data_IF_371718342173
#
_entry.id   IF_371718342173
#
_cell.length_a   1.000
_cell.length_b   1.000
_cell.length_c   1.000
_cell.angle_alpha   90.00
_cell.angle_beta   90.00
_cell.angle_gamma   90.00
#
_symmetry.space_group_name_H-M   'P 1'
#
loop_
_entity.id
_entity.type
_entity.pdbx_description
1 polymer ?
#
# COMPACT_ATOMS: atom_id res chain seq x y z
N UNK A 1 4.31 18.12 37.78
CA UNK A 1 4.27 19.38 38.11
C UNK A 1 4.61 20.18 37.33
N UNK A 2 3.59 21.06 36.82
CA UNK A 2 3.17 21.94 35.88
C UNK A 2 3.94 23.67 36.31
N UNK A 3 4.68 24.06 35.67
CA UNK A 3 5.40 25.19 35.91
C UNK A 3 4.94 25.75 34.98
N UNK A 4 4.00 26.68 35.15
CA UNK A 4 3.75 27.83 34.50
C UNK A 4 4.25 29.07 34.66
N UNK A 5 4.67 29.67 34.10
CA UNK A 5 5.82 31.37 33.72
C UNK A 5 4.58 31.99 33.24
N UNK A 6 4.05 33.21 33.98
CA UNK A 6 3.37 34.20 33.43
C UNK A 6 4.64 35.47 33.00
N UNK A 7 4.09 36.07 31.75
CA UNK A 7 4.89 37.43 31.63
C UNK A 7 3.88 38.14 31.00
N UNK A 8 3.63 40.00 31.85
CA UNK A 8 2.76 40.70 31.86
C UNK A 8 2.64 41.45 30.97
N UNK A 9 2.58 41.53 29.57
CA UNK A 9 2.97 42.27 28.29
C UNK A 9 2.42 41.71 27.24
N UNK A 10 1.76 41.11 27.02
CA UNK A 10 1.05 40.86 25.56
C UNK A 10 -0.12 39.84 25.48
N UNK A 11 -1.24 40.53 24.91
CA UNK A 11 -2.29 40.28 25.38
C UNK A 11 -3.03 38.95 24.81
N UNK A 12 -3.94 38.00 25.15
CA UNK A 12 -4.59 36.98 24.69
C UNK A 12 -4.52 36.41 23.43
N UNK A 13 -3.50 35.39 23.62
CA UNK A 13 -3.62 34.16 22.72
C UNK A 13 -3.06 32.73 23.16
N UNK A 14 -3.26 31.70 24.08
CA UNK A 14 -2.66 30.75 24.58
C UNK A 14 -2.16 29.87 23.54
N UNK A 15 -0.59 29.87 23.05
CA UNK A 15 -0.56 28.97 22.13
C UNK A 15 0.05 27.26 23.50
N UNK A 16 -0.95 26.37 23.57
CA UNK A 16 -0.66 25.16 24.10
C UNK A 16 0.48 24.58 23.52
N UNK A 17 1.39 24.41 23.49
CA UNK A 17 2.50 23.22 23.24
C UNK A 17 2.54 22.35 24.23
N UNK A 18 1.49 21.65 23.70
CA UNK A 18 2.28 20.06 24.63
C UNK A 18 2.80 18.72 23.72
N UNK A 19 4.14 18.73 23.84
CA UNK A 19 4.91 17.18 23.90
C UNK A 19 6.91 17.91 24.43
N UNK A 20 7.06 16.52 25.39
CA UNK A 20 8.19 17.03 25.65
C UNK A 20 9.17 16.01 24.84
N UNK A 21 10.35 17.55 23.58
CA UNK A 21 11.62 16.77 23.21
C UNK A 21 12.59 16.43 23.97
N UNK A 22 12.87 15.34 24.21
CA UNK A 22 13.88 14.51 24.52
C UNK A 22 15.21 14.37 23.34
N UNK A 23 16.23 15.61 23.61
CA UNK A 23 17.48 15.50 23.03
C UNK A 23 18.48 15.49 23.71
N UNK A 24 19.47 14.81 23.90
CA UNK A 24 20.35 14.90 24.69
C UNK A 24 21.45 15.92 25.10
N UNK A 25 21.49 17.17 24.34
CA UNK A 25 22.56 18.28 23.87
C UNK A 25 21.59 19.36 25.44
N UNK A 26 20.86 19.39 26.07
CA UNK A 26 20.28 20.23 26.52
C UNK A 26 20.80 20.56 28.21
N UNK A 27 21.89 19.30 28.48
CA UNK A 27 22.97 19.48 29.82
C UNK A 27 23.59 20.44 29.96
N UNK A 28 24.47 20.15 28.44
CA UNK A 28 25.89 20.97 27.89
C UNK A 28 25.70 22.45 28.11
N UNK A 29 24.32 22.76 27.61
CA UNK A 29 23.80 24.48 27.00
C UNK A 29 23.37 25.02 28.31
N UNK A 30 22.77 24.44 29.54
CA UNK A 30 22.78 24.62 30.65
C UNK A 30 24.16 24.89 31.58
N UNK A 31 24.99 23.79 31.15
CA UNK A 31 26.18 24.09 32.29
C UNK A 31 27.06 25.30 31.55
N UNK A 32 27.09 25.52 30.43
CA UNK A 32 28.16 26.39 29.52
C UNK A 32 27.45 28.09 30.56
N UNK A 33 25.70 27.83 30.27
CA UNK A 33 25.24 29.05 30.41
C UNK A 33 25.12 30.24 32.03
N UNK A 34 25.45 28.55 32.85
CA UNK A 34 25.41 28.77 34.29
C UNK A 34 26.92 29.18 34.74
N UNK A 35 28.15 28.83 34.01
CA UNK A 35 29.16 29.23 34.26
C UNK A 35 29.58 30.69 33.89
N UNK A 36 29.04 30.82 32.40
CA UNK A 36 29.29 32.81 31.87
C UNK A 36 28.37 33.26 32.99
N UNK A 37 27.57 32.76 33.35
CA UNK A 37 27.11 33.98 34.23
C UNK A 37 27.47 34.35 36.13
N UNK A 38 28.28 33.23 35.87
CA UNK A 38 29.12 33.50 37.35
C UNK A 38 30.31 34.36 37.43
N UNK A 39 30.87 33.96 36.16
CA UNK A 39 32.67 34.33 35.97
C UNK A 39 32.10 36.23 35.56
N UNK A 40 31.12 36.74 34.82
CA UNK A 40 30.19 37.45 34.49
C UNK A 40 30.42 38.43 36.29
N UNK A 41 29.48 38.13 37.20
CA UNK A 41 29.29 38.53 38.18
C UNK A 41 30.68 38.79 39.21
N UNK A 42 31.90 37.93 38.59
CA UNK A 42 32.77 38.31 39.69
C UNK A 42 33.19 39.18 39.27
N UNK A 43 33.70 39.48 37.77
CA UNK A 43 33.99 40.54 36.96
C UNK A 43 33.15 41.59 37.51
N UNK A 44 32.40 42.12 37.34
CA UNK A 44 31.55 43.40 37.64
C UNK A 44 31.88 43.75 39.52
N UNK A 45 32.14 43.16 40.55
CA UNK A 45 32.61 42.86 41.67
C UNK A 45 33.87 43.53 41.59
N UNK A 46 34.72 43.29 41.08
CA UNK A 46 36.49 43.49 40.78
C UNK A 46 36.11 45.56 40.37
N UNK A 47 35.61 46.43 40.27
CA UNK A 47 35.63 47.60 40.08
C UNK A 47 36.33 48.05 39.07
N UNK A 48 36.25 47.36 37.69
CA UNK A 48 37.19 47.84 36.54
C UNK A 48 36.80 48.63 35.75
N UNK A 49 37.23 49.79 35.16
CA UNK A 49 37.25 51.08 34.76
C UNK A 49 36.23 50.54 33.19
N UNK A 50 35.10 51.43 32.94
CA UNK A 50 34.43 51.54 32.20
C UNK A 50 35.26 51.68 30.52
N UNK A 51 36.47 51.91 30.59
CA UNK A 51 37.03 52.06 29.67
C UNK A 51 37.71 50.51 29.10
N UNK A 52 37.73 49.49 30.20
CA UNK A 52 38.43 48.12 29.58
C UNK A 52 37.01 47.56 29.60
N UNK A 53 35.95 47.44 29.70
CA UNK A 53 34.91 46.74 29.57
C UNK A 53 34.39 47.16 27.73
N UNK A 54 34.88 48.48 27.54
CA UNK A 54 34.96 48.86 26.00
C UNK A 54 35.90 48.15 24.98
N UNK A 55 36.71 47.73 25.57
CA UNK A 55 37.95 46.85 24.51
C UNK A 55 37.93 45.68 24.45
N UNK A 56 37.09 45.40 25.94
CA UNK A 56 36.58 43.75 25.78
C UNK A 56 35.82 43.17 25.30
N UNK A 57 34.67 44.04 24.62
CA UNK A 57 33.52 43.72 24.17
C UNK A 57 33.68 44.01 23.07
N UNK A 58 34.82 44.46 22.23
CA UNK A 58 35.10 44.88 20.89
C UNK A 58 36.17 43.70 20.58
N UNK A 59 36.62 43.21 21.53
CA UNK A 59 37.75 41.43 20.85
C UNK A 59 36.63 40.74 21.16
N UNK A 60 35.41 40.32 22.18
CA UNK A 60 35.17 39.44 22.39
C UNK A 60 33.90 39.67 20.79
N UNK A 61 33.48 40.65 20.43
CA UNK A 61 33.02 40.63 18.87
C UNK A 61 33.65 40.08 17.76
N UNK A 62 34.93 40.21 17.99
CA UNK A 62 35.80 39.73 16.88
C UNK A 62 35.78 38.46 16.97
N UNK A 63 36.30 37.76 17.78
CA UNK A 63 36.16 36.18 18.27
C UNK A 63 34.83 35.43 17.95
N UNK A 64 33.21 36.30 18.28
CA UNK A 64 32.14 35.73 17.73
C UNK A 64 32.06 35.39 16.09
N UNK A 65 32.39 36.75 15.62
CA UNK A 65 32.38 37.12 14.18
C UNK A 65 33.44 35.39 13.79
N UNK A 66 34.80 35.66 14.18
CA UNK A 66 35.57 34.25 13.79
C UNK A 66 34.89 33.29 14.25
N UNK A 67 34.62 32.71 15.13
CA UNK A 67 33.72 31.58 15.71
C UNK A 67 32.79 30.93 15.01
N UNK A 68 31.69 32.22 14.31
CA UNK A 68 30.57 31.92 13.33
C UNK A 68 30.90 31.75 12.23
N UNK A 69 31.78 32.17 12.00
CA UNK A 69 32.35 32.29 10.45
C UNK A 69 33.11 30.72 10.47
N UNK A 70 33.93 30.32 11.29
CA UNK A 70 34.25 28.79 11.30
C UNK A 70 33.01 28.02 11.28
N UNK A 71 31.84 28.37 11.59
CA UNK A 71 30.86 27.67 12.09
C UNK A 71 29.82 27.36 10.41
N UNK A 72 29.93 28.82 9.61
CA UNK A 72 29.50 28.50 8.34
C UNK A 72 30.37 27.73 7.26
N UNK A 73 31.25 27.57 7.21
CA UNK A 73 32.28 26.74 6.66
C UNK A 73 32.53 25.54 7.14
N UNK A 74 32.13 25.22 8.06
CA UNK A 74 31.55 23.13 8.45
C UNK A 74 30.16 22.97 7.78
N UNK A 75 29.37 23.52 7.45
CA UNK A 75 28.48 23.15 6.56
C UNK A 75 28.18 23.09 5.37
N UNK A 76 29.53 22.21 4.87
CA UNK A 76 29.15 21.54 3.99
C UNK A 76 28.36 20.08 3.92
N UNK A 77 26.80 20.35 3.64
CA UNK A 77 26.13 19.21 3.93
C UNK A 77 26.88 18.40 2.90
N UNK A 78 27.07 17.19 4.05
CA UNK A 78 27.45 16.01 3.53
C UNK A 78 26.31 15.54 2.75
N UNK A 79 25.16 15.61 1.47
CA UNK A 79 24.86 15.17 0.75
C UNK A 79 25.90 13.93 0.72
N UNK A 80 25.90 13.00 1.60
CA UNK A 80 26.73 12.45 1.09
C UNK A 80 26.35 11.68 -0.78
N UNK A 81 26.85 11.80 -1.80
CA UNK A 81 26.61 11.67 -3.12
C UNK A 81 26.47 9.64 -3.14
N UNK A 82 25.44 9.49 -3.03
CA UNK A 82 24.91 7.79 -3.31
C UNK A 82 25.98 7.90 -3.74
N UNK A 83 27.49 6.88 -3.56
CA UNK A 83 28.06 6.32 -4.88
C UNK A 83 27.09 5.54 -5.25
N UNK A 84 26.89 5.58 -6.87
CA UNK A 84 26.17 5.13 -7.78
C UNK A 84 27.11 3.90 -7.99
N UNK A 85 26.49 3.11 -7.12
CA UNK A 85 26.98 1.09 -7.54
C UNK A 85 26.92 0.60 -8.81
N UNK A 86 25.74 1.44 -9.49
CA UNK A 86 25.39 0.79 -10.45
C UNK A 86 24.30 -0.23 -10.09
N UNK A 87 23.55 -0.06 -9.38
CA UNK A 87 22.58 -0.76 -8.58
C UNK A 87 21.37 -0.18 -9.11
N UNK A 88 20.07 -1.24 -9.49
CA UNK A 88 19.26 -0.11 -10.17
C UNK A 88 18.04 -0.86 -9.30
N UNK A 89 17.50 0.38 -8.28
CA UNK A 89 16.53 -0.10 -7.26
C UNK A 89 15.18 -0.08 -7.35
N UNK A 90 14.56 -0.86 -7.55
CA UNK A 90 13.10 -1.34 -7.97
C UNK A 90 12.31 -1.23 -6.79
N UNK A 91 11.57 0.01 -6.41
CA UNK A 91 10.16 -0.20 -5.09
C UNK A 91 9.05 -1.32 -6.08
N UNK A 92 8.62 -2.17 -5.24
CA UNK A 92 7.41 -2.75 -5.40
C UNK A 92 6.60 -2.33 -4.28
N UNK A 93 5.38 -1.98 -4.74
CA UNK A 93 4.73 -1.54 -3.60
C UNK A 93 3.20 -1.97 -3.83
N UNK A 94 2.75 -3.47 -2.50
CA UNK A 94 1.58 -3.88 -2.96
C UNK A 94 0.53 -2.90 -2.31
N UNK A 95 -0.61 -3.23 -2.34
CA UNK A 95 -1.62 -2.97 -1.62
C UNK A 95 -1.50 -3.17 -0.34
N UNK A 96 -1.34 -3.98 0.23
CA UNK A 96 -1.14 -4.77 1.35
C UNK A 96 0.18 -6.12 1.85
N UNK A 97 0.34 -6.58 2.63
CA UNK A 97 1.65 -6.86 3.10
C UNK A 97 1.08 -8.14 3.68
N UNK A 98 0.12 -7.53 4.20
CA UNK A 98 -0.22 -9.52 5.34
C UNK A 98 -0.94 -10.83 4.27
N UNK A 99 -1.30 -10.69 3.32
CA UNK A 99 -2.27 -11.98 2.60
C UNK A 99 -1.22 -12.42 1.63
N UNK A 100 -1.67 -14.04 1.48
CA UNK A 100 -0.94 -14.60 0.68
C UNK A 100 -0.69 -14.27 -0.59
N UNK A 101 -2.21 -13.83 -1.23
CA UNK A 101 -2.28 -13.09 -2.72
C UNK A 101 -0.71 -11.82 -3.17
N UNK A 102 -0.36 -10.90 -1.90
CA UNK A 102 0.63 -9.93 -1.98
C UNK A 102 1.98 -10.80 -1.67
N UNK A 103 2.63 -11.41 -1.23
CA UNK A 103 3.47 -12.93 -0.46
C UNK A 103 4.06 -13.39 -2.13
N UNK A 104 2.65 -13.77 -2.49
CA UNK A 104 2.68 -14.47 -4.08
C UNK A 104 3.96 -13.32 -5.04
N UNK A 105 3.00 -11.99 -4.97
CA UNK A 105 3.25 -11.40 -5.73
C UNK A 105 5.03 -10.79 -5.44
N UNK A 106 5.00 -10.88 -4.24
CA UNK A 106 6.85 -10.70 -3.96
C UNK A 106 7.36 -11.84 -4.23
N UNK A 107 6.92 -12.72 -4.13
CA UNK A 107 7.86 -13.95 -4.79
C UNK A 107 8.28 -14.04 -6.20
N UNK A 108 6.97 -13.75 -7.19
CA UNK A 108 7.30 -13.17 -8.57
C UNK A 108 8.53 -12.15 -8.80
N UNK A 109 8.77 -10.93 -7.95
CA UNK A 109 9.21 -9.89 -7.67
C UNK A 109 11.25 -10.69 -7.37
N UNK A 110 10.85 -11.03 -6.75
CA UNK A 110 11.95 -11.91 -6.06
C UNK A 110 12.78 -12.63 -6.94
N UNK A 111 12.25 -13.43 -7.69
CA UNK A 111 12.07 -14.55 -9.08
C UNK A 111 12.85 -13.32 -9.91
N UNK A 112 12.68 -12.61 -10.79
CA UNK A 112 12.99 -11.65 -11.67
C UNK A 112 14.03 -10.94 -11.31
N UNK A 113 13.95 -10.65 -10.10
CA UNK A 113 15.49 -9.96 -9.58
C UNK A 113 16.90 -10.78 -9.25
N UNK A 114 16.43 -12.27 -8.77
CA UNK A 114 17.22 -13.26 -8.92
C UNK A 114 17.87 -13.32 -10.45
N UNK A 115 16.92 -13.43 -11.36
CA UNK A 115 17.26 -14.15 -12.75
C UNK A 115 17.65 -12.84 -12.84
N UNK A 116 17.62 -11.94 -13.01
CA UNK A 116 18.09 -10.35 -13.81
C UNK A 116 19.90 -9.81 -13.10
N UNK A 117 19.83 -10.46 -11.72
CA UNK A 117 21.17 -10.36 -11.65
C UNK A 117 22.31 -11.62 -11.73
N UNK A 118 21.34 -13.10 -12.04
CA UNK A 118 22.56 -13.83 -12.79
C UNK A 118 22.62 -13.52 -14.32
N UNK A 119 21.70 -12.29 -14.88
CA UNK A 119 21.65 -12.16 -16.23
C UNK A 119 23.65 -11.43 -15.66
N UNK A 120 23.90 -10.59 -15.17
CA UNK A 120 24.76 -9.97 -14.88
C UNK A 120 24.21 -8.57 -14.33
N UNK A 121 23.55 -8.15 -14.46
CA UNK A 121 22.65 -6.93 -14.28
C UNK A 121 22.70 -6.82 -12.40
N UNK A 122 22.88 -5.22 -11.66
CA UNK A 122 22.82 -5.41 -10.32
C UNK A 122 21.13 -4.80 -10.20
N UNK A 123 20.48 -6.25 -9.45
CA UNK A 123 18.96 -5.11 -9.12
C UNK A 123 18.73 -5.14 -8.09
N UNK A 124 17.88 -4.08 -6.90
CA UNK A 124 17.55 -4.88 -5.57
C UNK A 124 16.09 -4.06 -6.02
N UNK A 125 15.52 -5.47 -5.48
CA UNK A 125 13.82 -5.35 -4.64
C UNK A 125 13.66 -4.33 -3.75
N UNK A 126 12.85 -3.45 -3.97
CA UNK A 126 12.71 -3.05 -2.27
C UNK A 126 11.37 -3.39 -2.02
N UNK A 127 10.83 -4.36 -1.09
CA UNK A 127 9.03 -4.62 -0.98
C UNK A 127 8.73 -4.00 0.02
N UNK A 128 7.66 -2.72 -0.18
CA UNK A 128 7.37 -2.14 1.01
C UNK A 128 5.92 -1.60 0.93
N UNK A 129 5.16 -1.80 1.27
CA UNK A 129 3.63 -1.46 1.45
C UNK A 129 2.49 -1.44 2.58
N UNK A 130 1.42 -1.26 2.51
CA UNK A 130 0.90 -0.77 4.11
C UNK A 130 0.71 -2.22 4.52
N UNK A 131 0.46 -2.06 5.44
CA UNK A 131 0.30 -3.04 6.72
C UNK A 131 -0.94 -4.21 6.21
N UNK A 132 -2.13 -3.70 5.91
CA UNK A 132 -3.47 -3.64 5.90
C UNK A 132 -4.15 -2.62 4.37
N UNK A 133 -4.81 -3.23 3.72
CA UNK A 133 -5.42 -2.87 2.52
C UNK A 133 -6.22 -1.78 2.42
N UNK A 134 -6.56 -0.83 3.84
CA UNK A 134 -7.18 0.31 3.86
C UNK A 134 -6.76 1.73 4.59
N UNK A 135 -5.30 1.36 4.19
CA UNK A 135 -4.48 2.36 4.80
C UNK A 135 -3.52 2.79 3.23
N UNK A 136 -4.65 3.63 2.09
CA UNK A 136 -4.25 4.71 1.22
C UNK A 136 -3.18 5.76 1.62
N UNK A 137 -3.43 6.54 2.68
CA UNK A 137 -2.30 7.39 3.12
C UNK A 137 -1.16 7.02 2.96
N UNK A 138 -0.73 6.00 3.92
CA UNK A 138 0.70 5.07 4.16
C UNK A 138 0.43 5.00 2.70
N UNK A 139 -0.18 4.31 1.23
CA UNK A 139 0.90 3.93 0.16
C UNK A 139 0.86 5.47 -0.75
N UNK A 140 0.00 6.50 -0.63
CA UNK A 140 0.36 7.00 -1.40
C UNK A 140 1.73 7.93 -0.53
N UNK A 141 2.48 8.24 0.71
CA UNK A 141 3.07 8.55 1.49
C UNK A 141 4.46 7.61 1.01
N UNK A 142 3.91 6.26 0.61
CA UNK A 142 5.53 5.33 0.33
C UNK A 142 6.13 5.92 -1.22
N UNK A 143 5.03 5.91 -2.10
CA UNK A 143 5.07 6.63 -3.87
C UNK A 143 5.95 7.84 -3.58
N UNK A 144 5.47 8.71 -2.79
CA UNK A 144 6.08 10.23 -2.48
C UNK A 144 7.59 10.08 -2.43
N UNK A 145 7.76 8.87 -0.71
CA UNK A 145 9.31 8.74 -0.71
C UNK A 145 9.90 7.86 -1.27
N UNK A 146 9.28 6.99 -2.26
CA UNK A 146 10.44 6.24 -3.20
C UNK A 146 10.65 8.07 -4.23
N UNK A 147 9.60 8.29 -4.58
CA UNK A 147 10.33 9.54 -5.72
C UNK A 147 11.07 10.17 -5.37
N UNK A 148 11.38 11.04 -3.92
CA UNK A 148 11.95 11.44 -2.92
C UNK A 148 13.86 11.05 -3.18
N UNK A 149 13.56 9.46 -2.56
CA UNK A 149 14.78 8.98 -2.07
C UNK A 149 15.54 9.03 -3.68
N UNK A 150 14.99 8.57 -4.69
CA UNK A 150 15.31 8.54 -5.76
C UNK A 150 15.55 7.43 -6.23
N UNK A 151 14.55 6.38 -6.44
CA UNK A 151 14.90 4.55 -6.66
C UNK A 151 14.72 4.74 -8.41
N UNK A 152 15.03 3.87 -8.80
CA UNK A 152 15.44 4.23 -10.64
C UNK A 152 14.10 3.82 -10.88
N UNK A 153 13.37 2.79 -9.95
CA UNK A 153 11.59 2.20 -10.63
C UNK A 153 10.72 2.24 -9.96
N UNK A 154 9.57 2.23 -9.97
CA UNK A 154 8.44 2.03 -9.08
C UNK A 154 7.64 0.85 -9.73
N UNK A 155 7.29 -0.21 -9.02
CA UNK A 155 6.42 -1.26 -9.55
C UNK A 155 4.77 -1.38 -8.57
N UNK A 156 3.79 -0.83 -8.73
CA UNK A 156 2.51 -0.05 -8.17
C UNK A 156 1.50 -0.80 -8.45
N UNK A 157 0.64 -1.46 -7.40
CA UNK A 157 -0.52 -1.94 -6.78
C UNK A 157 -1.30 -0.99 -6.40
N UNK A 158 -2.17 -0.23 -7.32
CA UNK A 158 -3.02 1.01 -6.28
C UNK A 158 -3.82 0.04 -5.71
N UNK A 159 -3.93 0.92 -4.37
CA UNK A 159 -5.00 0.75 -3.43
C UNK A 159 -6.24 1.64 -4.10
N UNK A 160 -6.66 2.41 -4.68
CA UNK A 160 -7.32 3.54 -4.95
C UNK A 160 -7.12 3.82 -6.37
N UNK A 161 -7.89 4.07 -7.38
CA UNK A 161 -7.51 4.19 -8.63
C UNK A 161 -7.33 5.56 -9.21
N UNK A 162 -8.18 6.68 -8.21
CA UNK A 162 -8.11 7.99 -8.08
C UNK A 162 -6.63 8.51 -7.85
N UNK A 163 -6.95 8.09 -6.39
CA UNK A 163 -5.79 9.06 -5.37
C UNK A 163 -4.86 8.86 -5.46
N UNK A 164 -4.08 7.24 -6.44
CA UNK A 164 -2.80 7.25 -6.93
C UNK A 164 -2.38 8.29 -7.84
N UNK A 165 -2.97 8.48 -8.85
CA UNK A 165 -2.68 9.34 -10.12
C UNK A 165 -1.84 10.15 -9.59
N UNK A 166 -1.95 11.55 -8.83
CA UNK A 166 -1.02 12.34 -9.02
C UNK A 166 0.19 12.09 -7.87
N UNK A 167 0.28 10.97 -7.13
CA UNK A 167 1.54 10.59 -6.93
C UNK A 167 2.28 9.77 -7.63
N UNK A 168 1.59 9.51 -8.41
CA UNK A 168 2.21 8.86 -10.01
C UNK A 168 2.97 9.42 -11.01
N UNK A 169 1.93 10.25 -11.53
CA UNK A 169 2.19 11.74 -12.16
C UNK A 169 3.32 12.31 -11.87
N UNK A 170 3.93 12.94 -10.25
CA UNK A 170 4.89 13.16 -9.74
C UNK A 170 5.82 12.61 -10.40
N UNK A 171 6.24 11.10 -9.59
CA UNK A 171 6.84 10.47 -10.27
C UNK A 171 7.53 10.49 -11.29
N UNK A 172 6.39 10.17 -12.36
CA UNK A 172 7.10 10.16 -13.59
C UNK A 172 7.53 11.28 -13.94
N UNK A 173 6.93 12.72 -13.81
CA UNK A 173 7.34 14.16 -13.63
C UNK A 173 8.68 14.33 -12.99
N UNK A 174 9.51 13.49 -12.03
CA UNK A 174 11.17 13.40 -11.93
C UNK A 174 11.54 12.56 -12.80
N UNK A 175 11.36 11.90 -13.25
CA UNK A 175 11.91 10.66 -14.26
C UNK A 175 11.86 9.69 -13.77
N UNK A 176 10.95 9.36 -12.92
CA UNK A 176 10.85 7.89 -12.14
C UNK A 176 9.94 6.96 -12.56
N UNK A 177 9.74 5.71 -13.84
CA UNK A 177 9.14 5.48 -14.33
C UNK A 177 8.37 4.33 -13.47
N UNK A 178 6.97 4.20 -13.91
CA UNK A 178 6.14 3.72 -13.13
C UNK A 178 5.54 2.27 -13.73
N UNK A 179 5.42 1.10 -13.76
CA UNK A 179 4.40 -0.33 -13.78
C UNK A 179 3.34 -0.21 -12.79
N UNK A 180 2.59 -0.27 -13.38
CA UNK A 180 1.00 -0.96 -12.65
C UNK A 180 0.91 -2.04 -12.67
N UNK A 181 0.73 -3.10 -11.76
CA UNK A 181 0.51 -4.07 -11.46
C UNK A 181 -1.36 -3.92 -10.74
N UNK A 182 -1.36 -5.77 -11.55
CA UNK A 182 -2.65 -6.11 -10.47
C UNK A 182 -4.32 -5.06 -10.49
N UNK A 183 -4.20 -3.88 -10.23
CA UNK A 183 -5.26 -2.86 -9.93
C UNK A 183 -4.77 -1.66 -11.14
N UNK A 184 -5.81 -1.29 -11.78
CA UNK A 184 -5.57 -0.03 -12.53
C UNK A 184 -5.82 1.12 -11.87
N UNK A 185 -5.27 2.15 -12.76
CA UNK A 185 -5.04 3.65 -12.25
C UNK A 185 -5.90 4.83 -13.37
N UNK A 186 -6.43 5.36 -12.50
CA UNK A 186 -7.36 6.76 -13.43
C UNK A 186 -6.73 7.44 -14.60
N UNK A 187 -5.45 7.43 -14.77
CA UNK A 187 -4.15 8.16 -16.02
C UNK A 187 -3.62 6.99 -16.53
N UNK A 188 -3.34 6.86 -17.79
CA UNK A 188 -2.47 6.54 -18.46
C UNK A 188 -0.76 6.87 -18.84
N UNK A 189 -0.74 7.65 -17.55
CA UNK A 189 0.86 8.41 -17.41
C UNK A 189 1.51 7.25 -16.52
N UNK A 190 1.84 6.09 -17.39
CA UNK A 190 2.57 5.06 -16.39
C UNK A 190 3.59 3.95 -17.88
N UNK A 191 4.35 3.13 -17.28
CA UNK A 191 4.90 2.31 -18.53
C UNK A 191 3.99 1.59 -19.19
N UNK A 192 3.70 0.48 -18.36
CA UNK A 192 2.76 -0.61 -18.38
C UNK A 192 1.93 -0.64 -17.21
N UNK A 193 0.78 -1.67 -17.98
CA UNK A 193 -0.05 -2.73 -16.39
C UNK A 193 -0.05 -4.02 -16.97
N UNK A 194 0.72 -4.32 -15.96
CA UNK A 194 0.25 -5.65 -16.23
C UNK A 194 -0.21 -6.48 -14.67
N UNK A 195 -1.50 -6.94 -14.96
CA UNK A 195 -2.63 -7.50 -14.56
C UNK A 195 -3.60 -8.98 -15.50
N UNK A 196 -4.78 -9.16 -14.73
CA UNK A 196 -5.30 -10.44 -14.58
C UNK A 196 -6.30 -9.27 -15.74
N UNK A 197 -6.93 -10.17 -16.83
CA UNK A 197 -8.20 -9.50 -17.27
C UNK A 197 -9.69 -9.34 -16.30
N UNK A 198 -9.52 -8.50 -15.36
CA UNK A 198 -10.62 -8.40 -14.09
C UNK A 198 -12.48 -8.85 -14.43
N UNK A 199 -12.32 -8.24 -15.67
CA UNK A 199 -13.53 -8.26 -16.30
C UNK A 199 -14.11 -9.19 -16.44
N UNK A 200 -13.37 -10.00 -17.53
CA UNK A 200 -13.01 -11.70 -18.01
C UNK A 200 -13.23 -12.44 -16.59
N UNK A 201 -12.62 -12.25 -15.38
CA UNK A 201 -12.66 -13.04 -14.77
C UNK A 201 -13.81 -12.77 -13.59
N UNK A 202 -14.61 -11.55 -13.68
CA UNK A 202 -15.98 -11.48 -12.79
C UNK A 202 -16.98 -11.98 -14.36
N UNK A 203 -16.99 -12.45 -15.56
CA UNK A 203 -17.95 -12.78 -16.62
C UNK A 203 -17.87 -14.14 -16.38
N UNK A 204 -16.75 -15.11 -15.98
CA UNK A 204 -16.73 -16.46 -15.69
C UNK A 204 -16.52 -16.70 -14.12
N UNK A 205 -17.06 -15.84 -13.48
CA UNK A 205 -17.90 -16.32 -11.98
C UNK A 205 -19.17 -16.15 -12.55
N UNK A 206 -19.62 -15.69 -13.08
CA UNK A 206 -21.04 -15.24 -13.04
C UNK A 206 -21.73 -16.13 -13.81
N UNK A 207 -21.23 -16.34 -14.99
CA UNK A 207 -21.40 -17.97 -16.08
C UNK A 207 -21.52 -18.84 -15.11
N UNK A 208 -20.44 -19.27 -14.35
CA UNK A 208 -20.22 -20.55 -13.52
C UNK A 208 -21.18 -20.47 -12.61
N UNK A 209 -21.99 -19.44 -12.16
CA UNK A 209 -22.86 -19.60 -10.71
C UNK A 209 -24.02 -19.57 -11.25
N UNK A 210 -24.24 -18.81 -12.75
CA UNK A 210 -25.83 -18.68 -13.57
C UNK A 210 -26.02 -20.44 -13.64
N UNK A 211 -24.59 -21.07 -14.25
CA UNK A 211 -25.03 -23.35 -14.42
C UNK A 211 -24.81 -23.51 -12.83
N UNK A 212 -24.33 -22.93 -12.05
CA UNK A 212 -24.89 -23.72 -10.56
C UNK A 212 -26.20 -23.81 -10.29
N UNK A 213 -26.84 -22.42 -10.38
CA UNK A 213 -27.74 -22.55 -10.24
C UNK A 213 -29.09 -22.87 -11.51
N UNK A 214 -28.52 -23.65 -12.33
CA UNK A 214 -29.56 -23.72 -13.61
C UNK A 214 -30.33 -22.47 -14.14
N UNK A 215 -29.80 -21.26 -13.87
CA UNK A 215 -29.87 -20.12 -14.42
C UNK A 215 -31.37 -19.56 -13.89
N UNK A 216 -31.38 -19.86 -12.48
CA UNK A 216 -32.51 -19.85 -11.42
C UNK A 216 -32.14 -19.49 -10.21
N UNK A 217 -32.79 -18.16 -9.78
CA UNK A 217 -32.48 -18.64 -7.87
C UNK A 217 -32.00 -17.08 -7.65
N UNK A 218 -31.69 -16.93 -6.62
CA UNK A 218 -31.66 -15.45 -5.80
C UNK A 218 -30.05 -15.32 -5.34
N UNK A 219 -29.70 -14.58 -5.75
CA UNK A 219 -27.91 -13.88 -5.67
C UNK A 219 -27.55 -12.77 -4.78
N UNK A 220 -26.31 -12.73 -4.49
CA UNK A 220 -25.65 -11.76 -3.88
C UNK A 220 -24.54 -11.58 -4.16
N UNK A 221 -24.08 -10.45 -4.72
CA UNK A 221 -22.74 -9.60 -5.26
C UNK A 221 -22.39 -9.49 -3.75
N UNK A 222 -21.03 -9.39 -3.13
CA UNK A 222 -20.21 -8.99 -2.09
C UNK A 222 -18.81 -8.14 -2.65
N UNK A 223 -19.42 -7.25 -2.66
CA UNK A 223 -17.97 -6.18 -3.27
C UNK A 223 -17.53 -6.03 -1.74
N UNK A 224 -15.92 -5.64 -2.43
CA UNK A 224 -15.04 -5.43 -1.82
C UNK A 224 -14.74 -3.98 -1.13
N UNK A 225 -14.38 -3.13 -1.98
CA UNK A 225 -14.22 -1.51 -1.42
C UNK A 225 -14.17 -0.80 -2.13
N UNK A 226 -14.83 0.52 -1.99
CA UNK A 226 -15.22 1.80 -3.48
C UNK A 226 -13.29 2.23 -3.67
N UNK A 227 -13.11 2.53 -4.92
CA UNK A 227 -11.95 2.64 -5.25
C UNK A 227 -10.96 1.95 -6.33
N UNK A 228 -11.46 0.29 -5.85
CA UNK A 228 -10.56 -0.72 -6.45
C UNK A 228 -11.37 -0.95 -7.55
N UNK A 229 -9.99 -0.67 -8.56
CA UNK A 229 -10.17 -0.63 -9.99
C UNK A 229 -10.32 -2.06 -10.56
N UNK A 230 -9.38 -2.64 -9.75
CA UNK A 230 -9.67 -4.27 -10.09
C UNK A 230 -11.43 -5.59 -9.69
N UNK A 231 -11.09 -4.68 -8.49
CA UNK A 231 -13.01 -5.52 -8.11
C UNK A 231 -13.87 -5.14 -8.38
N UNK A 232 -13.79 -3.65 -8.95
CA UNK A 232 -15.25 -2.88 -9.74
C UNK A 232 -15.23 -3.40 -11.63
N UNK A 233 -13.69 -4.09 -11.84
CA UNK A 233 -14.19 -4.73 -12.90
C UNK A 233 -14.78 -5.89 -12.92
N UNK A 234 -14.51 -6.87 -11.54
CA UNK A 234 -15.11 -8.26 -11.26
C UNK A 234 -16.42 -8.23 -10.97
N UNK A 235 -16.82 -7.02 -10.16
CA UNK A 235 -18.17 -6.73 -9.98
C UNK A 235 -19.07 -6.96 -11.67
N UNK A 236 -18.13 -5.69 -12.56
CA UNK A 236 -19.38 -5.37 -13.63
C UNK A 236 -19.27 -6.72 -14.66
N UNK A 237 -18.22 -7.24 -14.25
CA UNK A 237 -18.04 -8.48 -15.07
C UNK A 237 -19.29 -9.22 -15.03
N UNK A 238 -19.29 -10.07 -13.66
CA UNK A 238 -20.10 -10.32 -12.75
C UNK A 238 -21.61 -10.36 -13.39
N UNK A 239 -22.32 -8.75 -13.22
CA UNK A 239 -23.51 -8.37 -13.51
C UNK A 239 -23.54 -8.44 -14.31
N UNK A 240 -22.88 -8.00 -15.80
CA UNK A 240 -23.10 -8.41 -16.73
C UNK A 240 -23.42 -9.73 -17.69
N UNK A 241 -22.54 -10.94 -16.55
CA UNK A 241 -22.65 -12.56 -17.26
C UNK A 241 -24.46 -12.38 -16.67
N UNK A 242 -24.48 -12.05 -15.58
CA UNK A 242 -26.14 -12.40 -15.10
C UNK A 242 -27.37 -11.89 -15.74
N UNK A 243 -26.87 -10.83 -16.44
CA UNK A 243 -27.89 -10.65 -17.71
C UNK A 243 -28.64 -11.55 -18.53
N UNK A 244 -27.45 -12.81 -18.82
CA UNK A 244 -28.32 -13.55 -19.66
C UNK A 244 -28.81 -14.26 -18.97
N UNK A 245 -28.73 -14.47 -18.00
CA UNK A 245 -30.04 -15.25 -16.83
C UNK A 245 -31.58 -14.52 -16.49
N UNK A 246 -32.71 -14.11 -17.04
CA UNK A 246 -32.86 -12.95 -16.33
C UNK A 246 -34.16 -13.93 -15.13
N UNK A 247 -33.96 -15.48 -14.76
CA UNK A 247 -34.44 -15.97 -13.97
C UNK A 247 -33.89 -15.65 -12.75
N UNK A 248 -32.66 -15.59 -12.50
CA UNK A 248 -31.71 -14.90 -11.45
C UNK A 248 -32.15 -13.74 -11.06
N UNK A 249 -32.36 -13.45 -9.64
CA UNK A 249 -32.64 -12.37 -8.63
C UNK A 249 -31.58 -12.11 -8.32
N UNK A 250 -30.67 -10.85 -8.38
CA UNK A 250 -29.92 -9.98 -7.62
C UNK A 250 -30.80 -9.39 -6.49
N UNK A 251 -30.24 -10.31 -5.20
CA UNK A 251 -31.32 -9.88 -4.05
C UNK A 251 -30.16 -8.39 -2.96
N UNK A 252 -28.88 -8.52 -3.36
CA UNK A 252 -27.97 -7.81 -3.16
C UNK A 252 -26.74 -7.54 -3.74
N UNK A 253 -26.52 -6.23 -3.48
CA UNK A 253 -25.51 -5.66 -5.14
C UNK A 253 -24.74 -4.36 -4.41
N UNK A 254 -25.31 -3.87 -3.33
CA UNK A 254 -24.64 -2.51 -2.40
C UNK A 254 -23.86 -2.69 -1.50
N UNK A 255 -23.50 -4.42 -1.27
CA UNK A 255 -22.48 -4.25 0.16
C UNK A 255 -21.32 -4.30 -0.02
N UNK A 256 -20.41 -3.94 0.51
CA UNK A 256 -19.25 -3.79 0.75
C UNK A 256 -18.59 -4.73 2.28
N UNK A 257 -18.02 -5.70 1.33
CA UNK A 257 -16.83 -6.80 3.13
C UNK A 257 -15.90 -5.71 3.03
N UNK A 258 -15.23 -5.08 2.51
CA UNK A 258 -14.12 -3.94 3.89
C UNK A 258 -12.84 -4.83 3.36
N UNK A 259 -11.29 -4.23 3.69
CA UNK A 259 -10.37 -4.62 2.94
C UNK A 259 -10.25 -5.80 3.98
N UNK A 260 -10.05 -6.36 4.89
CA UNK A 260 -9.74 -7.26 6.31
C UNK A 260 -11.10 -8.53 6.22
N UNK A 261 -10.26 -9.68 6.38
CA UNK A 261 -10.48 -10.77 6.80
C UNK A 261 -11.76 -10.54 7.58
N UNK A 262 -11.76 -9.61 8.69
CA UNK A 262 -12.47 -9.20 9.89
C UNK A 262 -13.60 -8.75 10.02
N UNK A 263 -13.37 -7.50 9.13
CA UNK A 263 -14.39 -6.37 8.44
C UNK A 263 -15.75 -7.28 7.15
N UNK A 264 -14.74 -8.30 6.43
CA UNK A 264 -15.49 -9.25 5.58
C UNK A 264 -16.22 -10.05 6.17
N UNK A 265 -16.06 -10.95 7.01
CA UNK A 265 -16.58 -11.63 7.93
C UNK A 265 -18.09 -10.70 9.05
N UNK A 266 -17.53 -9.73 9.39
CA UNK A 266 -18.16 -8.79 10.05
C UNK A 266 -19.56 -8.61 8.86
N UNK A 267 -19.06 -7.84 7.73
CA UNK A 267 -20.20 -7.30 7.04
C UNK A 267 -20.97 -8.51 6.60
N UNK A 268 -20.21 -9.65 6.59
CA UNK A 268 -21.18 -10.99 5.52
C UNK A 268 -22.16 -11.46 6.75
N UNK A 269 -21.83 -11.49 7.68
CA UNK A 269 -23.23 -11.78 9.40
C UNK A 269 -23.92 -10.83 8.79
N UNK A 270 -23.86 -9.35 8.85
CA UNK A 270 -24.61 -8.30 8.59
C UNK A 270 -26.13 -8.64 7.34
N UNK A 271 -24.94 -9.19 5.96
CA UNK A 271 -25.90 -9.36 5.34
C UNK A 271 -27.07 -10.73 5.31
N UNK A 272 -26.21 -11.51 5.93
CA UNK A 272 -26.34 -13.15 5.87
C UNK A 272 -27.90 -12.88 7.40
N UNK A 273 -27.87 -12.12 7.59
CA UNK A 273 -29.10 -11.83 8.63
C UNK A 273 -30.23 -11.10 8.06
N UNK A 274 -29.94 -10.96 6.79
CA UNK A 274 -31.21 -9.90 6.31
C UNK A 274 -31.50 -10.97 5.37
N UNK A 275 -30.41 -11.63 4.75
CA UNK A 275 -30.61 -12.22 3.26
C UNK A 275 -30.89 -14.30 3.13
N UNK A 276 -29.69 -14.19 4.65
CA UNK A 276 -29.32 -15.70 4.43
C UNK A 276 -30.45 -16.49 4.52
N UNK A 277 -31.85 -16.49 4.41
CA UNK A 277 -32.39 -17.93 4.51
C UNK A 277 -33.38 -17.77 3.08
N UNK A 278 -32.85 -16.93 2.02
CA UNK A 278 -33.29 -16.80 0.99
C UNK A 278 -32.61 -16.67 -0.46
N UNK A 279 -31.30 -16.77 -0.03
CA UNK A 279 -30.38 -16.31 -0.90
C UNK A 279 -29.47 -17.89 -1.24
N UNK A 280 -29.53 -18.30 -2.62
CA UNK A 280 -28.54 -19.19 -3.24
C UNK A 280 -27.47 -19.87 -3.75
N UNK A 281 -26.98 -18.42 -3.82
CA UNK A 281 -25.67 -18.19 -4.39
C UNK A 281 -25.01 -16.91 -4.23
N UNK A 282 -24.10 -16.61 -3.61
CA UNK A 282 -23.30 -15.42 -3.61
C UNK A 282 -21.59 -15.74 -4.32
N UNK A 283 -21.57 -14.13 -4.83
CA UNK A 283 -20.31 -13.98 -5.35
C UNK A 283 -19.20 -13.18 -4.66
N UNK A 284 -18.31 -13.70 -4.26
CA UNK A 284 -17.32 -12.79 -3.43
C UNK A 284 -16.18 -12.06 -3.85
N UNK A 285 -15.57 -10.87 -4.19
CA UNK A 285 -14.55 -10.31 -5.90
C UNK A 285 -13.51 -10.84 -5.37
N UNK A 286 -13.04 -11.13 -4.11
CA UNK A 286 -11.41 -11.08 -3.49
C UNK A 286 -11.20 -12.35 -2.44
N UNK A 287 -9.94 -12.57 -2.58
CA UNK A 287 -9.53 -13.89 -1.34
C UNK A 287 -10.41 -13.36 0.56
N UNK A 288 -10.00 -12.06 0.34
CA UNK A 288 -10.80 -11.91 1.83
C UNK A 288 -12.10 -12.07 2.17
N UNK A 289 -13.07 -10.94 1.16
CA UNK A 289 -14.25 -11.22 1.30
C UNK A 289 -14.96 -13.02 1.40
N UNK A 290 -14.25 -13.90 0.17
CA UNK A 290 -14.53 -15.51 -0.14
C UNK A 290 -14.41 -15.79 1.31
N UNK A 291 -13.17 -15.94 2.16
CA UNK A 291 -13.15 -16.34 3.54
C UNK A 291 -13.71 -15.47 4.14
N UNK A 292 -13.97 -14.61 4.47
CA UNK A 292 -15.43 -14.08 5.47
C UNK A 292 -16.74 -14.53 5.20
N UNK A 293 -17.09 -14.67 4.12
CA UNK A 293 -18.64 -15.66 3.78
C UNK A 293 -18.75 -16.62 3.61
N UNK A 294 -17.62 -17.12 4.05
CA UNK A 294 -17.62 -19.10 3.94
C UNK A 294 -17.49 -18.82 5.46
N UNK A 295 -17.21 -18.40 6.64
CA UNK A 295 -17.01 -18.23 7.19
C UNK A 295 -18.09 -18.02 8.01
N UNK A 296 -18.90 -17.13 7.54
CA UNK A 296 -20.29 -16.88 8.30
C UNK A 296 -21.42 -17.46 7.95
N UNK A 297 -20.97 -18.37 6.37
CA UNK A 297 -21.81 -19.31 5.82
C UNK A 297 -22.41 -20.05 6.94
N UNK A 298 -20.81 -20.69 7.40
CA UNK A 298 -20.60 -21.81 8.48
C UNK A 298 -21.55 -21.66 9.79
N UNK A 299 -21.49 -20.19 10.20
CA UNK A 299 -21.98 -20.16 11.49
C UNK A 299 -23.54 -20.14 11.78
N UNK A 300 -24.31 -19.85 10.69
CA UNK A 300 -25.66 -19.85 10.06
C UNK A 300 -25.77 -21.88 9.84
N UNK A 301 -25.04 -22.23 9.03
CA UNK A 301 -25.43 -23.77 9.15
C UNK A 301 -25.62 -23.63 7.15
N UNK A 302 -25.39 -22.83 6.22
CA UNK A 302 -25.84 -23.06 5.18
C UNK A 302 -24.60 -22.89 4.21
N UNK A 303 -23.41 -23.31 5.04
CA UNK A 303 -22.04 -23.28 3.72
C UNK A 303 -22.53 -25.00 3.41
N UNK A 304 -21.51 -25.61 3.02
CA UNK A 304 -21.46 -26.92 2.45
C UNK A 304 -21.92 -27.10 1.15
N UNK A 305 -22.14 -26.10 -0.15
CA UNK A 305 -22.76 -25.90 -0.80
C UNK A 305 -24.25 -25.91 -1.31
N UNK A 306 -24.83 -25.57 0.14
CA UNK A 306 -26.47 -25.43 0.08
C UNK A 306 -26.88 -23.93 -0.62
N UNK A 307 -25.58 -23.17 -0.13
CA UNK A 307 -25.46 -21.62 -0.97
C UNK A 307 -24.67 -21.91 -1.69
N UNK A 308 -24.53 -21.80 -2.90
CA UNK A 308 -23.31 -21.59 -3.71
C UNK A 308 -22.61 -20.58 -3.37
N UNK A 309 -21.20 -20.58 -3.29
CA UNK A 309 -20.17 -19.78 -2.70
C UNK A 309 -19.37 -20.03 -4.30
N UNK A 310 -19.00 -18.30 -5.06
CA UNK A 310 -17.87 -18.67 -5.64
C UNK A 310 -17.16 -17.38 -5.38
N UNK A 311 -16.11 -17.57 -5.64
CA UNK A 311 -14.77 -17.21 -4.39
C UNK A 311 -13.85 -16.42 -5.97
N UNK A 312 -12.78 -15.57 -5.17
CA UNK A 312 -11.40 -14.66 -6.17
C UNK A 312 -10.45 -15.16 -5.27
N UNK A 313 -9.89 -15.53 -6.46
CA UNK A 313 -8.23 -15.82 -5.27
C UNK A 313 -8.22 -17.42 -4.86
N UNK A 314 -6.97 -18.22 -5.12
CA UNK A 314 -6.83 -19.38 -4.27
C UNK A 314 -5.84 -19.56 -3.35
N UNK A 315 -6.16 -19.06 -2.44
CA UNK A 315 -5.34 -19.05 -0.78
C UNK A 315 -5.52 -20.14 0.05
N UNK A 316 -4.19 -20.27 0.34
CA UNK A 316 -4.67 -21.93 1.16
C UNK A 316 -5.74 -22.08 1.72
N UNK A 317 -6.28 -21.27 2.68
CA UNK A 317 -7.63 -21.14 3.16
C UNK A 317 -8.71 -21.36 1.85
N UNK A 318 -9.02 -20.89 1.37
CA UNK A 318 -10.02 -20.64 0.17
C UNK A 318 -9.75 -22.12 -0.73
N UNK A 319 -8.83 -22.65 -0.64
CA UNK A 319 -8.34 -24.14 -1.40
C UNK A 319 -9.35 -25.44 -0.46
N UNK A 320 -8.81 -24.89 0.57
CA UNK A 320 -9.45 -26.52 1.95
C UNK A 320 -11.35 -25.66 2.00
N UNK A 321 -11.47 -24.04 2.27
CA UNK A 321 -12.90 -24.29 1.86
C UNK A 321 -13.69 -24.68 0.93
N UNK A 322 -12.85 -25.03 -0.57
CA UNK A 322 -13.24 -25.48 -1.60
C UNK A 322 -12.93 -27.70 -1.39
N UNK A 323 -12.24 -27.36 -0.91
CA UNK A 323 -11.68 -28.86 -0.39
C UNK A 323 -13.22 -30.04 0.15
N UNK A 324 -13.52 -28.89 1.13
CA UNK A 324 -14.61 -29.21 2.47
C UNK A 324 -15.76 -29.08 1.76
N UNK A 325 -16.08 -28.42 0.27
CA UNK A 325 -17.26 -28.20 -0.35
C UNK A 325 -18.27 -26.93 -0.37
N UNK A 326 -17.55 -26.19 0.88
CA UNK A 326 -18.05 -24.79 1.62
C UNK A 326 -18.19 -23.86 0.24
N UNK A 327 -16.90 -24.03 -1.21
CA UNK A 327 -16.94 -23.34 -1.84
C UNK A 327 -16.63 -23.67 -3.32
N UNK A 328 -17.47 -23.72 -4.32
CA UNK A 328 -17.93 -24.29 -5.15
C UNK A 328 -17.42 -23.60 -6.46
N UNK A 329 -15.96 -22.36 -6.65
CA UNK A 329 -15.54 -22.07 -7.82
C UNK A 329 -14.72 -21.00 -7.40
N UNK A 330 -13.49 -20.79 -7.93
CA UNK A 330 -12.66 -19.98 -7.64
C UNK A 330 -11.84 -19.31 -8.27
N UNK A 331 -12.41 -17.87 -8.97
CA UNK A 331 -11.57 -17.49 -9.74
C UNK A 331 -10.19 -17.05 -9.93
N UNK A 332 -9.17 -17.42 -10.26
CA UNK A 332 -7.81 -17.29 -10.02
C UNK A 332 -6.98 -17.02 -10.67
N UNK A 333 -6.44 -15.62 -10.83
CA UNK A 333 -5.20 -15.38 -11.21
C UNK A 333 -3.66 -15.62 -10.84
N UNK A 334 -3.18 -15.14 -12.09
CA UNK A 334 -1.36 -15.15 -11.61
C UNK A 334 -0.80 -14.30 -10.86
N UNK A 335 -0.02 -13.63 -9.90
CA UNK A 335 0.29 -13.09 -8.83
C UNK A 335 1.32 -13.17 -8.68
N UNK A 336 2.09 -14.47 -8.87
CA UNK A 336 3.64 -14.60 -9.27
C UNK A 336 4.30 -13.70 -10.43
N UNK A 337 3.27 -13.91 -11.54
CA UNK A 337 3.71 -13.63 -13.22
C UNK A 337 3.43 -12.08 -13.06
N UNK A 338 2.54 -11.49 -12.27
CA UNK A 338 2.28 -9.88 -12.29
C UNK A 338 3.66 -9.67 -11.52
N UNK A 339 4.29 -9.48 -10.39
CA UNK A 339 5.29 -9.12 -9.88
C UNK A 339 6.77 -9.15 -10.65
N UNK A 340 6.81 -10.73 -11.27
CA UNK A 340 7.67 -11.23 -12.19
C UNK A 340 7.99 -10.24 -13.30
N UNK A 341 6.94 -10.15 -13.95
CA UNK A 341 6.17 -9.23 -15.28
C UNK A 341 6.63 -7.80 -15.01
N UNK A 342 6.22 -7.10 -13.79
CA UNK A 342 6.09 -6.13 -13.48
C UNK A 342 7.64 -5.64 -13.46
N UNK A 343 8.27 -6.57 -12.78
CA UNK A 343 9.94 -5.98 -12.50
C UNK A 343 10.97 -6.24 -13.48
N UNK A 344 10.72 -7.36 -14.27
CA UNK A 344 11.26 -7.13 -15.81
C UNK A 344 10.65 -6.22 -16.75
N UNK A 345 9.38 -5.84 -16.80
CA UNK A 345 9.12 -4.83 -17.61
C UNK A 345 9.68 -3.20 -17.45
N UNK A 346 9.73 -2.87 -16.00
CA UNK A 346 10.13 -1.92 -15.65
C UNK A 346 11.90 -1.68 -15.97
N UNK A 347 12.62 -2.75 -15.42
CA UNK A 347 14.08 -3.08 -15.80
C UNK A 347 13.85 -3.05 -17.63
N UNK A 348 13.60 -3.53 -17.87
CA UNK A 348 13.69 -3.62 -19.66
C UNK A 348 13.25 -2.34 -20.35
N UNK A 349 12.31 -1.15 -19.30
CA UNK A 349 12.06 -0.28 -19.96
C UNK A 349 13.26 1.11 -19.42
N UNK A 350 13.81 0.86 -18.20
CA UNK A 350 14.86 1.74 -17.85
C UNK A 350 16.60 1.12 -18.53
N UNK A 351 16.35 0.26 -19.27
CA UNK A 351 17.47 -0.20 -20.34
C UNK A 351 16.89 0.40 -22.19
N UNK A 352 16.16 1.38 -22.22
CA UNK A 352 15.67 1.39 -23.26
C UNK A 352 14.92 0.61 -23.89
N UNK A 353 14.38 -0.45 -24.01
CA UNK A 353 13.56 -1.19 -24.61
C UNK A 353 12.20 -1.19 -24.89
N UNK A 354 11.83 -1.53 -25.81
CA UNK A 354 10.45 -1.10 -26.05
C UNK A 354 9.98 -2.27 -25.52
N UNK A 355 8.21 -1.79 -24.84
CA UNK A 355 7.49 -2.89 -23.63
C UNK A 355 6.44 -2.66 -23.82
N UNK A 356 5.41 -3.59 -23.89
CA UNK A 356 4.32 -3.38 -23.96
C UNK A 356 3.27 -2.59 -23.00
N UNK A 357 2.50 -1.87 -23.66
CA UNK A 357 1.55 -0.86 -22.80
C UNK A 357 0.68 -2.14 -21.76
N UNK A 358 0.15 -2.72 -22.30
CA UNK A 358 -0.74 -3.98 -21.18
C UNK A 358 -0.29 -6.02 -21.28
N UNK A 359 0.18 -5.76 -20.71
CA UNK A 359 0.55 -7.25 -19.85
C UNK A 359 -0.71 -8.06 -19.68
N UNK A 360 -1.52 -8.84 -20.14
CA UNK A 360 -2.49 -10.04 -19.24
C UNK A 360 -1.79 -10.90 -18.85
N UNK A 361 -1.80 -11.23 -17.67
CA UNK A 361 -1.49 -11.94 -16.89
C UNK A 361 -2.27 -13.89 -16.87
N UNK A 362 -3.09 -13.65 -17.25
CA UNK A 362 -4.53 -14.82 -17.40
C UNK A 362 -5.31 -14.72 -16.47
N UNK A 363 -6.18 -15.81 -16.31
CA UNK A 363 -7.34 -15.74 -15.18
C UNK A 363 -7.89 -17.36 -16.22
N UNK A 364 -8.12 -17.96 -14.66
CA UNK A 364 -8.56 -19.74 -14.82
C UNK A 364 -9.82 -19.47 -13.88
N UNK A 365 -10.78 -20.30 -14.14
CA UNK A 365 -11.42 -21.07 -12.94
C UNK A 365 -11.45 -22.48 -12.73
N UNK A 366 -11.19 -22.37 -11.50
CA UNK A 366 -10.91 -23.27 -10.41
C UNK A 366 -12.25 -24.19 -9.73
N UNK A 367 -12.31 -25.06 -9.78
CA UNK A 367 -13.55 -26.01 -9.26
C UNK A 367 -13.29 -26.93 -8.72
N UNK A 368 -13.88 -28.16 -7.67
CA UNK A 368 -13.64 -29.38 -7.36
C UNK A 368 -13.33 -30.49 -8.24
N UNK A 369 -13.71 -30.17 -9.58
CA UNK A 369 -13.36 -31.44 -10.51
C UNK A 369 -12.05 -30.92 -10.80
N UNK A 370 -11.38 -30.04 -11.13
CA UNK A 370 -10.29 -29.36 -11.78
C UNK A 370 -9.53 -29.20 -11.11
N UNK A 371 -9.48 -29.09 -9.65
CA UNK A 371 -8.65 -28.68 -8.44
C UNK A 371 -7.25 -29.33 -8.85
N UNK A 372 -7.30 -30.25 -9.12
CA UNK A 372 -6.08 -31.32 -9.11
C UNK A 372 -5.12 -31.48 -10.38
N UNK A 373 -5.83 -30.70 -11.64
CA UNK A 373 -5.38 -30.47 -12.70
C UNK A 373 -3.64 -29.51 -12.62
N UNK A 374 -2.97 -30.55 -13.51
CA UNK A 374 -1.84 -29.54 -13.63
C UNK A 374 -2.09 -28.35 -14.13
N UNK A 375 -2.79 -27.54 -15.03
CA UNK A 375 -3.31 -26.29 -15.10
C UNK A 375 -3.85 -25.16 -14.02
N UNK A 376 -4.05 -26.11 -12.81
CA UNK A 376 -4.76 -25.25 -11.93
C UNK A 376 -3.86 -25.24 -10.76
N UNK A 377 -2.47 -26.21 -10.57
CA UNK A 377 -1.42 -25.71 -10.12
C UNK A 377 -0.13 -24.87 -10.06
#
# INVERSE_FOLDING_TARGET
MVHTVFYPEFGDHALILSKPFTSPNRKCFQDVHSQLFSEVTKIIEKGLSLTMLRFMTIQWRFLLLALCGLWLAGCGSENAAKEDDGTLRIAVIPKGTTHEFWRSIHAGAVKAEKELNAEGKKIEVIWKGPLKEDDRDQQISLVQNFTTSGVDGIVLAPLDAQALVSPVEIAQSAGIPVVIIDSGLNTDKYVSFVATDNLKGGQMAGEYLANQLKNEGKVILLRYAVGSASTEKRENGFLSALEKSPSIQLISSDQYAGPTRETAYQNSQNLLNRFGQEVNAIFCVNENSTIGMTKALREIGRAGGEVKMIGFDAGSQSIKDMESGDVQGLVVQDPVRMGYEGVKTIVAHIEGKQVEKRIDTGVVMITPENLNDEESQ
#
